data_IF_855942455157
#
_entry.id   IF_855942455157
#
_cell.length_a   1.000
_cell.length_b   1.000
_cell.length_c   1.000
_cell.angle_alpha   90.00
_cell.angle_beta   90.00
_cell.angle_gamma   90.00
#
_symmetry.space_group_name_H-M   'P 1'
#
loop_
_entity.id
_entity.type
_entity.pdbx_description
1 polymer ?
#
# COMPACT_ATOMS: atom_id res chain seq x y z
N UNK A 1 9.82 -0.86 2.23
CA UNK A 1 9.19 -1.84 1.22
C UNK A 1 7.61 -1.51 0.95
N UNK A 2 7.58 -2.12 -0.36
CA UNK A 2 6.05 -1.82 -1.04
C UNK A 2 5.43 -2.72 -1.35
N UNK A 3 4.09 -3.13 -0.52
CA UNK A 3 3.28 -4.25 -1.29
C UNK A 3 1.94 -4.00 -2.31
N UNK A 4 2.38 -5.04 -3.37
CA UNK A 4 1.25 -4.72 -4.44
C UNK A 4 0.48 -5.41 -4.21
N UNK A 5 -1.02 -5.18 -4.56
CA UNK A 5 -2.03 -6.11 -4.39
C UNK A 5 -2.96 -6.32 -5.85
N UNK A 6 -4.12 -6.88 -5.96
CA UNK A 6 -4.94 -7.54 -7.21
C UNK A 6 -5.08 -6.37 -8.11
N UNK A 7 -4.86 -6.02 -9.11
CA UNK A 7 -5.25 -5.12 -9.83
C UNK A 7 -4.10 -3.68 -10.40
N UNK A 8 -2.87 -4.47 -9.03
CA UNK A 8 -1.96 -2.70 -9.29
C UNK A 8 -0.48 -3.05 -10.48
N UNK A 9 -0.60 -2.17 -11.13
CA UNK A 9 0.49 -2.22 -12.00
C UNK A 9 2.28 -1.52 -12.04
N UNK A 10 2.55 -2.81 -11.85
CA UNK A 10 4.18 -2.66 -11.78
C UNK A 10 5.53 -2.64 -13.52
N UNK A 11 6.22 -1.14 -13.16
CA UNK A 11 7.26 -1.39 -13.94
C UNK A 11 7.06 -0.35 -15.12
N UNK A 12 5.36 0.15 -14.31
CA UNK A 12 4.99 1.11 -16.00
C UNK A 12 6.05 2.22 -16.75
N UNK A 13 7.22 2.85 -15.62
CA UNK A 13 8.18 3.06 -16.04
C UNK A 13 9.10 2.61 -17.54
N UNK A 14 8.93 1.21 -17.45
CA UNK A 14 9.47 -0.17 -19.42
C UNK A 14 8.53 0.41 -20.01
N UNK A 15 7.38 1.23 -20.04
CA UNK A 15 6.92 1.98 -21.34
C UNK A 15 7.83 3.19 -21.79
N UNK A 16 8.07 3.89 -21.41
CA UNK A 16 8.98 4.94 -22.08
C UNK A 16 10.50 4.57 -22.36
N UNK A 17 11.26 3.74 -21.24
CA UNK A 17 12.64 3.45 -21.50
C UNK A 17 12.81 1.84 -21.14
N UNK A 18 14.15 1.42 -20.93
CA UNK A 18 14.50 0.25 -20.65
C UNK A 18 15.41 0.17 -19.59
N UNK A 19 15.00 0.83 -18.32
CA UNK A 19 15.87 0.86 -16.96
C UNK A 19 16.55 -0.11 -16.27
N UNK A 20 17.82 -0.38 -15.98
CA UNK A 20 18.17 -0.93 -14.89
C UNK A 20 17.44 -0.41 -13.48
N UNK A 21 16.47 -1.51 -13.07
CA UNK A 21 15.84 -1.08 -11.67
C UNK A 21 16.42 -1.46 -10.61
N UNK A 22 16.72 -0.64 -9.40
CA UNK A 22 17.21 -0.77 -8.67
C UNK A 22 16.73 -1.83 -7.29
N UNK A 23 15.44 -2.11 -7.64
CA UNK A 23 14.54 -3.01 -7.39
C UNK A 23 14.13 -4.10 -7.82
N UNK A 24 13.81 -5.03 -7.40
CA UNK A 24 13.46 -5.93 -7.83
C UNK A 24 11.45 -6.56 -6.90
N UNK A 25 11.06 -7.40 -7.68
CA UNK A 25 9.45 -7.92 -7.38
C UNK A 25 9.88 -9.48 -6.93
N UNK A 26 9.02 -10.00 -5.66
CA UNK A 26 8.88 -10.61 -5.19
C UNK A 26 7.75 -11.43 -4.83
N UNK A 27 7.22 -12.68 -5.53
CA UNK A 27 5.88 -12.81 -4.54
C UNK A 27 5.63 -13.04 -3.29
N UNK A 28 4.88 -12.92 -2.53
CA UNK A 28 4.33 -13.01 -1.26
C UNK A 28 3.68 -14.18 -0.47
N UNK A 29 2.93 -14.61 -1.74
CA UNK A 29 1.95 -15.72 -1.46
C UNK A 29 1.95 -16.24 -3.18
N UNK A 30 1.48 -17.13 -3.15
CA UNK A 30 0.29 -17.87 -4.25
C UNK A 30 0.09 -16.48 -5.55
N UNK A 31 1.00 -16.11 -6.25
CA UNK A 31 0.02 -15.06 -7.51
C UNK A 31 -0.02 -15.07 -8.57
N UNK A 32 -1.22 -14.68 -9.49
CA UNK A 32 -1.38 -14.74 -10.96
C UNK A 32 -0.72 -13.24 -11.24
N UNK A 33 0.07 -13.50 -12.29
CA UNK A 33 0.98 -11.88 -12.55
C UNK A 33 0.52 -11.65 -14.02
N UNK A 34 0.01 -10.94 -14.71
CA UNK A 34 -0.28 -10.92 -16.37
C UNK A 34 0.98 -10.05 -16.61
N UNK A 35 1.98 -10.93 -17.85
CA UNK A 35 2.79 -10.06 -18.42
C UNK A 35 2.33 -9.78 -19.55
N UNK A 36 2.42 -7.83 -19.61
CA UNK A 36 2.08 -7.11 -20.53
C UNK A 36 3.05 -6.56 -21.59
N UNK A 37 3.41 -7.42 -22.78
CA UNK A 37 4.36 -7.24 -23.56
C UNK A 37 4.41 -5.50 -23.58
N UNK A 38 5.75 -4.55 -23.11
CA UNK A 38 5.61 -3.17 -23.32
C UNK A 38 5.51 -2.96 -25.14
N UNK A 39 6.13 -3.54 -25.72
CA UNK A 39 6.00 -3.14 -27.50
C UNK A 39 4.81 -3.43 -27.83
N UNK A 40 3.72 -4.55 -27.35
CA UNK A 40 2.47 -4.47 -27.80
C UNK A 40 1.40 -3.13 -27.03
N UNK A 41 1.84 -3.31 -25.60
CA UNK A 41 0.95 -1.83 -25.46
C UNK A 41 1.47 -0.68 -26.14
N UNK A 42 2.71 0.01 -26.25
CA UNK A 42 2.98 1.03 -26.90
C UNK A 42 2.48 1.03 -28.58
N UNK A 43 2.44 0.22 -28.86
CA UNK A 43 2.02 -0.11 -30.48
C UNK A 43 0.21 0.30 -30.03
N UNK A 44 -0.74 -0.33 -29.02
CA UNK A 44 -1.85 0.02 -28.80
C UNK A 44 -2.15 1.42 -28.64
N UNK A 45 -1.09 2.26 -27.32
CA UNK A 45 -0.85 3.44 -27.18
C UNK A 45 -1.20 4.22 -28.19
N UNK A 46 -0.50 3.93 -29.66
CA UNK A 46 0.12 5.33 -30.52
C UNK A 46 -0.68 5.37 -31.42
N UNK A 47 -1.85 4.37 -31.60
CA UNK A 47 -2.76 3.90 -32.35
C UNK A 47 -3.77 5.04 -32.04
N UNK A 48 -4.01 5.28 -30.83
CA UNK A 48 -4.87 6.92 -30.86
C UNK A 48 -4.07 7.20 -29.70
N UNK A 49 -3.42 8.87 -29.50
CA UNK A 49 -2.93 9.89 -29.11
C UNK A 49 -3.51 9.78 -27.61
N UNK A 50 -5.30 9.99 -27.98
CA UNK A 50 -5.81 10.08 -26.58
C UNK A 50 -6.06 9.17 -25.10
N UNK A 51 -5.06 7.89 -25.72
CA UNK A 51 -5.24 6.61 -25.12
C UNK A 51 -3.74 6.85 -24.09
N UNK A 52 -2.86 7.84 -24.40
CA UNK A 52 -1.90 8.19 -23.89
C UNK A 52 -2.05 9.25 -22.54
N UNK A 53 -3.38 9.90 -23.34
CA UNK A 53 -3.76 10.76 -21.92
C UNK A 53 -4.22 10.23 -20.60
N UNK A 54 -5.09 8.75 -20.84
CA UNK A 54 -5.25 8.31 -19.66
C UNK A 54 -4.36 7.00 -19.38
N UNK A 55 -3.37 6.89 -20.15
CA UNK A 55 -1.83 6.76 -18.98
C UNK A 55 -1.37 7.27 -18.17
N UNK A 56 -1.25 8.40 -18.78
CA UNK A 56 -0.39 9.67 -18.09
C UNK A 56 -1.32 10.18 -16.91
N UNK A 57 -2.85 10.16 -17.25
CA UNK A 57 -3.86 10.23 -16.10
C UNK A 57 -3.15 9.20 -14.71
N UNK A 58 -3.30 7.67 -15.37
CA UNK A 58 -3.54 6.68 -13.98
C UNK A 58 -2.11 6.83 -13.46
N UNK A 59 -0.79 7.15 -14.06
CA UNK A 59 0.73 7.88 -14.07
C UNK A 59 0.97 8.62 -12.68
N UNK A 60 0.24 9.52 -13.08
CA UNK A 60 -0.18 10.84 -12.20
C UNK A 60 -1.08 10.56 -10.84
N UNK A 61 -2.00 9.36 -10.96
CA UNK A 61 -2.50 9.31 -9.78
C UNK A 61 -2.06 8.33 -8.51
N UNK A 62 -0.96 7.79 -9.04
CA UNK A 62 -0.40 6.70 -8.86
C UNK A 62 1.02 7.29 -8.24
N UNK A 63 1.35 8.69 -8.86
CA UNK A 63 2.75 9.14 -8.46
C UNK A 63 2.00 10.19 -7.13
N UNK A 64 0.75 10.77 -7.25
CA UNK A 64 -0.05 11.26 -5.86
C UNK A 64 0.34 10.04 -4.53
N UNK A 65 0.10 8.91 -4.62
CA UNK A 65 -0.57 7.89 -4.13
C UNK A 65 0.85 8.00 -3.25
N UNK A 66 1.98 7.43 -4.36
CA UNK A 66 3.78 7.20 -3.84
C UNK A 66 3.91 8.41 -2.87
N UNK A 67 3.93 9.93 -3.59
CA UNK A 67 3.95 10.93 -2.93
C UNK A 67 3.73 10.87 -1.45
N UNK A 68 2.28 10.81 -1.41
CA UNK A 68 1.46 10.98 0.17
C UNK A 68 2.11 9.51 0.56
N UNK A 69 2.33 8.54 0.46
CA UNK A 69 3.20 7.41 0.51
C UNK A 69 4.29 7.52 1.72
N UNK A 70 5.13 8.57 0.59
CA UNK A 70 6.80 8.42 0.61
C UNK A 70 6.96 10.23 1.73
N UNK A 71 5.86 11.22 2.01
CA UNK A 71 6.24 12.09 2.20
C UNK A 71 5.69 11.61 3.92
N UNK A 72 4.32 11.16 4.06
CA UNK A 72 3.79 10.64 5.20
C UNK A 72 5.02 9.78 5.66
N UNK A 73 5.66 8.78 5.11
CA UNK A 73 6.93 8.16 5.76
C UNK A 73 8.46 8.43 6.66
N UNK A 74 8.66 9.92 5.63
CA UNK A 74 10.18 9.94 5.59
C UNK A 74 10.30 11.29 6.51
N UNK A 75 9.20 12.24 6.88
CA UNK A 75 9.34 13.84 7.34
C UNK A 75 8.59 14.09 8.33
N UNK A 76 6.96 14.16 8.24
CA UNK A 76 6.34 14.84 8.85
C UNK A 76 5.34 14.47 10.01
N UNK A 77 5.01 12.63 9.56
CA UNK A 77 3.78 12.59 10.45
C UNK A 77 4.42 11.71 11.82
N UNK A 78 3.64 11.98 13.45
CA UNK A 78 3.28 10.94 14.40
C UNK A 78 3.61 9.61 13.94
N UNK A 79 3.94 8.43 14.95
CA UNK A 79 4.16 7.03 14.20
C UNK A 79 2.87 6.56 13.79
N UNK A 80 2.00 7.23 15.08
CA UNK A 80 0.24 6.42 14.87
C UNK A 80 -0.33 6.48 14.00
N UNK A 81 -0.20 7.96 13.56
CA UNK A 81 -1.02 8.53 12.53
C UNK A 81 -0.64 7.58 10.84
N UNK A 82 0.75 7.09 10.99
CA UNK A 82 1.48 6.65 9.92
C UNK A 82 1.08 5.22 10.14
N UNK A 83 0.88 4.66 10.77
CA UNK A 83 0.79 3.33 11.61
C UNK A 83 -0.64 2.79 11.17
N UNK A 84 -1.92 3.86 11.05
CA UNK A 84 -3.22 3.81 10.73
C UNK A 84 -3.30 4.51 9.22
N UNK A 85 -2.48 4.93 8.76
CA UNK A 85 -2.40 5.15 7.13
C UNK A 85 -2.48 3.88 6.60
N UNK A 86 -1.48 3.35 6.82
CA UNK A 86 -0.50 2.29 6.18
C UNK A 86 -1.72 0.94 6.23
N UNK A 87 -2.10 1.06 7.51
CA UNK A 87 -2.96 -0.73 7.66
C UNK A 87 -4.41 -0.02 6.91
N UNK A 88 -5.01 1.47 7.09
CA UNK A 88 -6.20 1.67 5.93
C UNK A 88 -5.54 1.02 4.33
N UNK A 89 -4.31 1.41 4.31
CA UNK A 89 -4.11 1.37 2.37
C UNK A 89 -4.11 -0.30 2.33
N UNK A 90 -3.80 -1.03 3.58
CA UNK A 90 -3.09 -2.25 3.43
C UNK A 90 -4.89 -3.12 3.79
N UNK A 91 -5.60 -2.82 3.97
CA UNK A 91 -7.48 -3.02 4.05
C UNK A 91 -8.26 -2.97 3.33
N UNK A 92 -7.55 -1.55 2.26
CA UNK A 92 -8.47 -1.19 0.86
C UNK A 92 -7.89 -2.64 0.01
N UNK A 93 -6.43 -2.66 -0.09
CA UNK A 93 -5.70 -3.52 -0.75
C UNK A 93 -5.85 -4.92 -0.45
N UNK A 94 -5.62 -5.47 0.66
CA UNK A 94 -5.76 -7.15 0.93
C UNK A 94 -6.97 -7.51 2.15
N UNK A 95 -8.09 -5.88 2.24
CA UNK A 95 -9.64 -6.33 2.98
C UNK A 95 -10.50 -7.15 2.21
N UNK A 96 -10.89 -8.42 3.33
CA UNK A 96 -11.73 -9.31 3.18
C UNK A 96 -12.65 -8.56 4.11
N UNK A 97 -14.05 -8.14 3.62
CA UNK A 97 -15.27 -7.48 4.23
C UNK A 97 -15.65 -8.80 5.15
N UNK A 98 -15.75 -9.04 6.54
CA UNK A 98 -16.91 -9.96 7.33
C UNK A 98 -17.47 -9.33 8.16
N UNK A 99 -19.21 -9.36 7.49
CA UNK A 99 -19.73 -8.28 8.60
C UNK A 99 -19.51 -6.39 8.42
N UNK A 100 -19.07 -6.27 10.04
CA UNK A 100 -18.57 -4.85 10.22
C UNK A 100 -16.89 -4.69 10.51
N UNK A 101 -16.10 -6.23 10.35
CA UNK A 101 -15.14 -6.00 10.15
C UNK A 101 -14.22 -5.96 9.07
N UNK A 102 -12.93 -5.61 8.94
CA UNK A 102 -12.06 -6.06 7.72
C UNK A 102 -10.92 -6.69 8.11
N UNK A 103 -10.92 -7.98 7.41
CA UNK A 103 -10.08 -8.96 7.65
C UNK A 103 -8.61 -8.93 6.87
N UNK A 104 -7.46 -8.45 7.18
CA UNK A 104 -6.62 -8.12 6.16
C UNK A 104 -6.20 -9.58 5.72
N UNK A 105 -6.35 -10.11 4.69
CA UNK A 105 -6.06 -11.71 4.10
C UNK A 105 -4.47 -11.64 3.47
N UNK A 106 -3.50 -10.72 4.60
CA UNK A 106 -2.05 -10.47 4.04
C UNK A 106 -1.81 -11.21 5.58
N UNK A 107 -1.06 -11.90 5.11
CA UNK A 107 0.01 -12.46 5.94
C UNK A 107 1.52 -11.35 6.57
N UNK A 108 1.19 -10.83 7.41
CA UNK A 108 2.49 -9.61 7.92
C UNK A 108 2.70 -10.02 9.29
N UNK A 109 3.46 -9.93 9.50
CA UNK A 109 4.37 -9.90 10.72
C UNK A 109 4.70 -8.51 10.94
N UNK A 110 5.38 -8.61 12.74
CA UNK A 110 5.22 -7.08 12.96
C UNK A 110 7.06 -6.41 12.13
N UNK A 111 7.41 -6.93 12.01
CA UNK A 111 9.30 -6.84 11.52
C UNK A 111 8.74 -6.14 9.94
N UNK A 112 7.95 -6.81 8.78
CA UNK A 112 7.28 -6.52 8.22
C UNK A 112 6.86 -4.78 8.09
N UNK A 113 5.73 -4.69 8.71
CA UNK A 113 5.33 -3.35 9.37
C UNK A 113 6.45 -2.58 9.86
N UNK A 114 7.52 -3.16 10.67
CA UNK A 114 8.99 -2.01 11.09
C UNK A 114 9.31 -1.87 9.89
N UNK A 115 9.54 -2.47 8.77
CA UNK A 115 10.20 -2.32 7.51
C UNK A 115 9.30 -1.40 6.38
N UNK A 116 8.21 -1.16 6.30
CA UNK A 116 6.86 -1.05 5.74
C UNK A 116 7.43 0.73 6.06
N UNK A 117 7.32 0.95 7.61
CA UNK A 117 7.24 1.98 8.49
C UNK A 117 8.99 2.84 8.57
N UNK A 118 9.72 2.00 8.26
CA UNK A 118 10.88 2.31 8.88
C UNK A 118 11.35 2.66 10.25
N UNK A 119 10.60 2.03 11.32
CA UNK A 119 10.42 2.45 12.59
C UNK A 119 11.19 1.27 12.84
N UNK A 120 11.42 0.82 14.79
CA UNK A 120 11.79 -0.53 15.24
C UNK A 120 10.14 -1.11 15.40
N UNK A 121 10.40 -2.29 15.28
CA UNK A 121 9.61 -3.28 15.98
C UNK A 121 8.94 -2.92 17.22
N UNK A 122 9.75 -2.89 18.19
CA UNK A 122 9.35 -2.16 19.49
C UNK A 122 8.30 -0.77 19.23
N UNK A 123 8.76 0.27 18.46
CA UNK A 123 7.23 0.89 18.21
C UNK A 123 6.48 0.56 17.40
N UNK A 124 6.61 -0.58 16.52
CA UNK A 124 4.97 -1.24 15.76
C UNK A 124 4.02 -1.50 17.04
N UNK A 125 5.19 -2.55 17.84
CA UNK A 125 4.33 -3.12 18.77
C UNK A 125 3.51 -2.24 19.42
N UNK A 126 4.61 -1.60 20.45
CA UNK A 126 3.86 -0.52 20.88
C UNK A 126 2.43 0.37 20.56
N UNK A 127 2.49 0.56 19.90
CA UNK A 127 1.58 1.21 18.97
C UNK A 127 0.03 0.30 18.24
N UNK A 128 0.47 -1.28 17.49
CA UNK A 128 -0.14 -2.28 17.60
C UNK A 128 -1.20 -2.23 18.69
N UNK A 129 -0.66 -2.49 19.79
CA UNK A 129 -1.16 -2.83 21.37
C UNK A 129 -2.25 -1.71 21.78
N UNK A 130 -1.84 -0.45 21.67
CA UNK A 130 -2.34 0.63 22.10
C UNK A 130 -3.94 1.14 20.97
N UNK A 131 -3.61 0.65 19.92
CA UNK A 131 -5.18 0.14 18.75
C UNK A 131 -5.75 -0.59 19.38
N UNK A 132 -5.36 -1.89 19.48
CA UNK A 132 -5.94 -2.85 20.13
C UNK A 132 -6.97 -2.71 21.64
N UNK A 133 -5.85 -1.66 22.42
CA UNK A 133 -6.53 -2.04 23.66
C UNK A 133 -7.75 -0.34 23.24
N UNK A 134 -7.91 0.30 22.21
CA UNK A 134 -8.81 1.40 21.95
C UNK A 134 -10.22 0.90 21.36
N UNK A 135 -10.04 -0.39 20.94
CA UNK A 135 -10.92 -1.36 20.05
C UNK A 135 -10.99 -1.22 18.53
N UNK A 136 -9.73 -0.56 17.74
CA UNK A 136 -9.68 -0.17 16.43
C UNK A 136 -9.16 -1.27 15.93
N UNK A 137 -8.18 -2.08 16.28
CA UNK A 137 -8.07 -3.35 15.54
C UNK A 137 -7.57 -4.82 16.31
N UNK A 138 -7.76 -5.58 16.08
CA UNK A 138 -7.50 -6.93 17.20
C UNK A 138 -6.17 -7.40 15.90
N UNK A 139 -5.27 -7.85 16.94
CA UNK A 139 -4.21 -9.00 16.33
C UNK A 139 -4.17 -10.00 16.80
N UNK A 140 -3.82 -10.81 15.81
CA UNK A 140 -4.42 -12.06 15.70
C UNK A 140 -2.51 -12.97 14.88
N UNK A 141 -2.70 -14.57 15.55
CA UNK A 141 -1.03 -14.43 14.70
C UNK A 141 -1.17 -14.54 12.87
N UNK A 142 0.04 -13.71 12.68
CA UNK A 142 0.17 -13.45 11.40
C UNK A 142 -1.41 -12.80 10.69
N UNK A 143 -2.48 -11.83 11.26
CA UNK A 143 -3.33 -11.82 10.80
C UNK A 143 -3.37 -10.71 11.81
N UNK A 144 -4.08 -9.69 10.71
CA UNK A 144 -4.64 -8.43 11.60
C UNK A 144 -6.18 -8.08 11.27
N UNK A 145 -7.20 -7.73 12.26
CA UNK A 145 -8.29 -7.14 11.93
C UNK A 145 -8.66 -5.87 12.40
N UNK A 146 -9.22 -5.25 11.41
CA UNK A 146 -9.38 -3.78 11.39
C UNK A 146 -11.33 -3.59 11.53
N UNK A 147 -11.17 -3.68 13.04
CA UNK A 147 -12.62 -3.67 13.63
C UNK A 147 -13.32 -2.03 13.57
N UNK A 148 -12.79 -1.19 13.49
CA UNK A 148 -13.08 0.39 13.37
C UNK A 148 -12.29 1.07 12.04
N UNK A 149 -12.52 0.78 10.83
CA UNK A 149 -12.11 1.94 9.19
C UNK A 149 -12.24 3.12 10.02
N UNK A 150 -13.27 3.55 10.55
CA UNK A 150 -13.58 5.13 10.92
C UNK A 150 -12.65 6.34 11.80
N UNK A 151 -12.72 5.12 12.48
CA UNK A 151 -11.30 5.66 13.87
C UNK A 151 -9.91 5.47 13.31
N UNK A 152 -9.87 4.39 11.98
CA UNK A 152 -8.48 4.74 11.77
C UNK A 152 -8.01 5.91 10.42
N UNK A 153 -9.19 5.95 9.83
CA UNK A 153 -9.02 7.15 8.65
C UNK A 153 -9.31 8.31 9.10
N UNK A 154 -9.67 8.08 10.47
CA UNK A 154 -9.53 9.80 11.41
C UNK A 154 -8.44 10.03 11.76
N UNK A 155 -7.83 8.73 12.20
CA UNK A 155 -6.18 8.83 12.68
C UNK A 155 -5.44 9.30 11.87
N UNK A 156 -5.49 8.98 10.69
CA UNK A 156 -5.01 8.92 9.45
C UNK A 156 -5.18 10.39 9.03
N UNK A 157 -5.98 11.01 9.22
CA UNK A 157 -6.32 11.97 8.90
C UNK A 157 -6.00 13.35 9.76
N UNK A 158 -6.11 13.65 10.74
CA UNK A 158 -5.27 14.03 11.99
C UNK A 158 -3.56 14.52 11.64
N UNK A 159 -3.65 14.84 10.13
CA UNK A 159 -2.08 14.82 9.74
C UNK A 159 -1.41 16.53 10.11
N UNK A 160 -2.58 16.81 11.18
CA UNK A 160 -1.78 18.47 11.59
C UNK A 160 -1.85 18.12 13.42
N UNK A 161 -0.22 18.62 14.01
CA UNK A 161 0.28 19.98 14.11
C UNK A 161 1.47 19.67 13.91
#
# INVERSE_FOLDING_TARGET
MGIFGPGELMGLVRLFDDPLLPYGFVAREPALVAHLPCRGLVAIFDADPLRWKEVTRFALDRQVDTLDTLLNQAVLGRTDCRIAATLQRLGNLFGVQAARETRLRLRLSQDDLADMLAVSRQTVNKELRRLEAAGILRCTYNTLVILDRGALSRMAAERRH
#
